data_IF_446351756181
#
_entry.id   IF_446351756181
#
_cell.length_a   1.000
_cell.length_b   1.000
_cell.length_c   1.000
_cell.angle_alpha   90.00
_cell.angle_beta   90.00
_cell.angle_gamma   90.00
#
_symmetry.space_group_name_H-M   'P 1'
#
loop_
_entity.id
_entity.type
_entity.pdbx_description
1 polymer ?
#
# COMPACT_ATOMS: atom_id res chain seq x y z
N UNK A 1 -24.74 14.60 -4.58
CA UNK A 1 -23.83 14.72 -5.65
C UNK A 1 -22.66 15.20 -4.66
N UNK A 2 -21.29 14.38 -4.46
CA UNK A 2 -20.36 15.07 -3.91
C UNK A 2 -18.62 13.97 -5.14
N UNK A 3 -18.81 15.06 -5.26
CA UNK A 3 -17.55 14.76 -6.26
C UNK A 3 -15.93 14.68 -5.58
N UNK A 4 -15.61 12.88 -5.67
CA UNK A 4 -14.39 12.65 -4.59
C UNK A 4 -13.32 12.70 -5.44
N UNK A 5 -13.33 12.73 -6.72
CA UNK A 5 -12.20 12.99 -7.49
C UNK A 5 -11.13 14.02 -7.49
N UNK A 6 -11.34 14.55 -6.78
CA UNK A 6 -10.01 16.05 -6.40
C UNK A 6 -8.77 15.34 -5.83
N UNK A 7 -9.48 14.46 -4.69
CA UNK A 7 -8.38 13.81 -3.28
C UNK A 7 -7.39 12.84 -3.99
N UNK A 8 -7.99 11.87 -4.82
CA UNK A 8 -6.88 10.54 -5.01
C UNK A 8 -6.56 11.09 -6.24
N UNK A 9 -6.44 12.26 -6.90
CA UNK A 9 -4.96 12.92 -8.10
C UNK A 9 -3.95 13.44 -7.16
N UNK A 10 -4.36 14.17 -6.64
CA UNK A 10 -3.42 15.03 -5.73
C UNK A 10 -2.13 14.24 -4.96
N UNK A 11 -3.28 12.74 -4.36
CA UNK A 11 -2.38 11.81 -3.28
C UNK A 11 -2.04 11.35 -4.16
N UNK A 12 -1.89 10.51 -5.64
CA UNK A 12 -1.04 10.32 -6.55
C UNK A 12 0.34 10.87 -6.96
N UNK A 13 -0.54 12.29 -7.07
CA UNK A 13 0.97 13.21 -7.24
C UNK A 13 2.21 13.37 -6.53
N UNK A 14 1.60 13.41 -5.29
CA UNK A 14 2.22 13.87 -4.18
C UNK A 14 3.35 12.51 -4.05
N UNK A 15 3.01 11.48 -4.45
CA UNK A 15 3.34 9.73 -4.11
C UNK A 15 4.49 9.83 -5.07
N UNK A 16 4.28 10.39 -6.58
CA UNK A 16 5.00 10.62 -7.61
C UNK A 16 6.42 11.61 -6.92
N UNK A 17 6.14 12.84 -6.61
CA UNK A 17 6.98 13.63 -6.15
C UNK A 17 7.96 13.43 -5.31
N UNK A 18 7.63 12.81 -4.15
CA UNK A 18 8.06 11.57 -3.14
C UNK A 18 9.30 10.66 -3.54
N UNK A 19 8.40 10.12 -4.42
CA UNK A 19 9.56 8.53 -4.86
C UNK A 19 10.69 9.43 -5.98
N UNK A 20 9.87 10.45 -6.76
CA UNK A 20 11.56 11.00 -7.48
C UNK A 20 12.29 11.29 -6.59
N UNK A 21 12.12 12.28 -5.54
CA UNK A 21 12.97 12.65 -4.49
C UNK A 21 13.97 11.94 -4.10
N UNK A 22 13.47 10.37 -3.20
CA UNK A 22 14.05 9.37 -3.28
C UNK A 22 14.92 9.10 -4.23
N UNK A 23 14.28 8.98 -5.16
CA UNK A 23 15.51 7.68 -6.14
C UNK A 23 16.18 8.39 -6.52
N UNK A 24 16.35 10.30 -6.73
CA UNK A 24 17.33 11.06 -7.14
C UNK A 24 18.05 10.54 -5.57
N UNK A 25 17.97 10.86 -4.66
CA UNK A 25 18.83 10.70 -3.31
C UNK A 25 19.75 9.21 -3.18
N UNK A 26 18.90 8.05 -4.03
CA UNK A 26 19.44 6.47 -3.79
C UNK A 26 19.55 6.48 -4.96
N UNK A 27 20.35 7.75 -6.01
CA UNK A 27 20.87 7.34 -7.06
C UNK A 27 22.41 8.12 -7.21
N UNK A 28 22.48 8.98 -6.13
CA UNK A 28 23.44 10.04 -5.98
C UNK A 28 24.33 8.87 -4.99
N UNK A 29 23.59 8.24 -3.92
CA UNK A 29 24.01 7.23 -3.02
C UNK A 29 24.79 6.23 -4.11
N UNK A 30 24.30 5.51 -4.94
CA UNK A 30 24.91 4.61 -5.48
C UNK A 30 26.19 4.88 -6.69
N UNK A 31 25.97 6.46 -7.06
CA UNK A 31 27.06 6.92 -7.67
C UNK A 31 28.50 7.51 -6.80
N UNK A 32 28.53 6.83 -5.27
CA UNK A 32 29.81 6.91 -4.32
C UNK A 32 29.29 8.34 -3.75
N UNK A 33 28.23 8.82 -4.01
CA UNK A 33 28.29 10.19 -2.76
C UNK A 33 27.92 9.80 -1.46
N UNK A 34 28.83 9.75 -0.66
CA UNK A 34 28.33 9.07 0.84
C UNK A 34 27.42 9.79 1.49
N UNK A 35 27.23 11.30 1.31
CA UNK A 35 26.40 11.99 2.12
C UNK A 35 25.99 13.28 0.70
N UNK A 36 25.15 12.78 -0.01
CA UNK A 36 23.90 13.98 -0.90
C UNK A 36 23.46 14.77 -0.38
N UNK A 37 23.99 16.21 -0.19
CA UNK A 37 23.44 17.38 0.14
C UNK A 37 21.97 17.70 -0.55
N UNK A 38 21.09 18.36 0.28
CA UNK A 38 20.09 18.54 -0.40
C UNK A 38 19.84 19.43 -1.71
N UNK A 39 20.67 19.81 -1.97
CA UNK A 39 20.61 20.74 -3.12
C UNK A 39 21.09 19.89 -4.26
N UNK A 40 21.94 19.15 -4.22
CA UNK A 40 22.29 17.86 -4.91
C UNK A 40 20.88 17.52 -5.49
N UNK A 41 20.07 16.50 -4.49
CA UNK A 41 19.25 15.95 -4.40
C UNK A 41 17.67 16.84 -5.18
N UNK A 42 17.90 17.85 -5.01
CA UNK A 42 16.48 18.70 -5.38
C UNK A 42 16.92 19.20 -7.04
N UNK A 43 18.10 19.37 -7.35
CA UNK A 43 18.55 19.42 -8.84
C UNK A 43 18.44 17.76 -9.28
N UNK A 44 18.93 16.91 -8.86
CA UNK A 44 18.90 15.39 -9.29
C UNK A 44 17.30 15.32 -9.32
N UNK A 45 16.44 15.74 -8.57
CA UNK A 45 14.61 15.31 -8.58
C UNK A 45 13.82 16.01 -9.49
N UNK A 46 14.86 17.53 -10.23
CA UNK A 46 14.26 18.38 -10.70
C UNK A 46 13.19 19.18 -9.75
N UNK A 47 13.12 19.51 -8.93
CA UNK A 47 12.27 20.27 -7.98
C UNK A 47 12.96 21.03 -6.88
N UNK A 48 12.63 22.34 -6.20
CA UNK A 48 13.03 22.75 -5.35
C UNK A 48 13.36 22.52 -3.95
N UNK A 49 14.43 23.29 -3.49
CA UNK A 49 14.82 22.76 -1.94
C UNK A 49 13.85 22.84 -1.07
N UNK A 50 12.74 23.90 -1.04
CA UNK A 50 10.90 23.90 -0.27
C UNK A 50 10.79 23.10 -0.66
N UNK A 51 10.82 22.08 -1.72
CA UNK A 51 9.52 20.90 -2.19
C UNK A 51 10.20 20.04 -1.40
N UNK A 52 11.78 19.72 -1.22
CA UNK A 52 12.30 18.28 -0.64
C UNK A 52 11.72 18.67 0.67
N UNK A 53 11.99 19.92 1.62
CA UNK A 53 11.67 20.02 2.63
C UNK A 53 10.13 19.91 3.11
N UNK A 54 9.25 19.91 2.11
CA UNK A 54 7.97 19.88 2.41
C UNK A 54 7.86 18.34 2.15
N UNK A 55 8.52 17.72 1.54
CA UNK A 55 8.48 16.02 1.88
C UNK A 55 9.58 15.36 2.96
N UNK A 56 10.08 16.02 3.06
CA UNK A 56 11.86 15.11 4.31
C UNK A 56 11.36 16.52 4.84
N UNK A 57 11.35 16.31 6.18
CA UNK A 57 11.71 17.61 7.28
C UNK A 57 13.11 17.82 7.37
N UNK A 58 13.70 16.69 7.23
CA UNK A 58 15.59 16.19 7.50
C UNK A 58 16.18 15.75 6.70
N UNK A 59 17.11 15.65 6.07
CA UNK A 59 17.83 14.89 5.11
C UNK A 59 18.39 14.08 5.60
N UNK A 60 18.11 13.43 6.79
CA UNK A 60 18.35 12.31 7.97
C UNK A 60 17.52 11.13 7.23
N UNK A 61 16.29 12.01 7.19
CA UNK A 61 15.05 11.23 7.27
C UNK A 61 15.16 10.48 5.47
N UNK A 62 15.56 11.28 4.51
CA UNK A 62 15.44 11.46 3.32
C UNK A 62 16.45 10.38 2.89
N UNK A 63 18.14 10.26 3.57
CA UNK A 63 18.88 9.35 3.21
C UNK A 63 18.78 7.66 3.90
N UNK A 64 18.02 7.71 4.91
CA UNK A 64 17.50 6.65 5.23
C UNK A 64 16.23 6.06 4.17
N UNK A 65 15.74 6.60 3.79
CA UNK A 65 14.51 6.22 3.30
C UNK A 65 15.22 5.66 1.75
N UNK A 66 15.82 6.39 1.09
CA UNK A 66 17.10 6.02 -0.29
C UNK A 66 17.34 4.82 0.43
N UNK A 67 18.40 4.84 1.51
CA UNK A 67 19.07 3.68 1.73
C UNK A 67 18.37 2.04 1.56
N UNK A 68 17.11 2.57 2.67
CA UNK A 68 16.00 1.20 2.54
C UNK A 68 15.48 0.76 1.10
N UNK A 69 15.69 1.82 0.20
CA UNK A 69 15.11 1.85 -0.96
C UNK A 69 16.45 0.69 -1.58
N UNK A 70 17.34 1.11 -1.89
CA UNK A 70 18.54 0.35 -2.33
C UNK A 70 18.73 -0.95 -2.12
N UNK A 71 18.45 -0.99 -1.04
CA UNK A 71 18.64 -2.42 -0.51
C UNK A 71 17.39 -3.28 -0.30
N UNK A 72 16.21 -2.65 -0.60
CA UNK A 72 15.03 -3.69 -0.77
C UNK A 72 14.28 -3.89 -2.15
N UNK A 73 14.34 -2.72 -2.60
CA UNK A 73 13.69 -2.14 -4.46
C UNK A 73 13.98 -3.44 -5.67
N UNK A 74 14.94 -3.73 -5.71
CA UNK A 74 15.36 -4.77 -6.84
C UNK A 74 14.96 -6.41 -6.74
N UNK A 75 15.32 -6.56 -5.20
CA UNK A 75 14.82 -8.07 -4.71
C UNK A 75 13.40 -7.73 -4.89
N UNK A 76 12.71 -7.14 -3.90
CA UNK A 76 10.81 -7.14 -4.57
C UNK A 76 10.52 -6.72 -5.57
N UNK A 77 11.10 -6.00 -6.47
CA UNK A 77 10.23 -5.60 -7.84
C UNK A 77 10.87 -7.45 -8.65
N UNK A 78 11.87 -7.57 -8.71
CA UNK A 78 12.33 -9.20 -9.16
C UNK A 78 11.32 -10.33 -8.52
N UNK A 79 10.93 -10.36 -7.13
CA UNK A 79 9.69 -10.98 -7.24
C UNK A 79 9.01 -11.35 -7.17
N UNK A 80 8.19 -9.79 -7.36
CA UNK A 80 6.83 -10.02 -7.98
C UNK A 80 6.82 -9.83 -9.27
N UNK A 81 7.55 -9.64 -9.78
CA UNK A 81 7.97 -9.90 -11.69
C UNK A 81 8.02 -11.54 -11.95
N UNK A 82 8.81 -12.13 -11.25
CA UNK A 82 8.74 -13.40 -11.19
C UNK A 82 8.04 -14.25 -10.85
N UNK A 83 6.55 -13.98 -10.23
CA UNK A 83 5.55 -14.44 -9.73
C UNK A 83 4.40 -13.98 -10.76
N UNK A 84 4.48 -13.10 -12.04
CA UNK A 84 3.98 -12.78 -12.88
C UNK A 84 3.74 -13.91 -13.80
N UNK A 85 4.42 -14.87 -13.97
CA UNK A 85 4.44 -16.13 -14.72
C UNK A 85 2.81 -17.08 -14.83
N UNK A 86 2.36 -17.27 -13.71
CA UNK A 86 1.00 -17.52 -13.94
C UNK A 86 -0.28 -16.40 -13.30
N UNK A 87 0.15 -15.34 -13.66
CA UNK A 87 -0.99 -14.06 -13.56
C UNK A 87 -1.50 -13.76 -12.11
N UNK A 88 -1.24 -14.65 -10.96
CA UNK A 88 -2.40 -14.72 -10.17
C UNK A 88 -1.67 -14.03 -8.87
N UNK A 89 -2.67 -13.14 -8.58
CA UNK A 89 -2.21 -11.66 -7.57
C UNK A 89 -2.06 -12.31 -5.86
N UNK A 90 -2.05 -13.55 -5.45
CA UNK A 90 -1.82 -14.44 -4.52
C UNK A 90 -0.35 -14.69 -4.36
N UNK A 91 -0.36 -15.40 -5.40
CA UNK A 91 1.06 -15.81 -5.74
C UNK A 91 2.45 -14.12 -5.88
N UNK A 92 1.60 -13.39 -6.70
CA UNK A 92 2.70 -12.14 -6.42
C UNK A 92 2.84 -11.62 -5.28
N UNK A 93 1.55 -11.50 -4.61
CA UNK A 93 1.50 -10.73 -2.93
C UNK A 93 2.63 -12.15 -2.09
N UNK A 94 2.16 -12.76 -2.15
CA UNK A 94 3.15 -14.21 -1.64
C UNK A 94 5.15 -14.06 -1.97
N UNK A 95 5.07 -13.86 -3.31
CA UNK A 95 6.85 -13.62 -3.60
C UNK A 95 6.93 -12.01 -2.85
N UNK A 96 6.28 -11.36 -2.90
CA UNK A 96 6.90 -10.30 -1.88
C UNK A 96 6.78 -9.82 -0.87
N UNK A 97 5.93 -11.01 0.04
CA UNK A 97 6.10 -11.03 1.68
C UNK A 97 7.26 -11.89 2.06
N UNK A 98 7.62 -13.19 0.62
CA UNK A 98 8.72 -13.62 1.28
C UNK A 98 10.02 -12.58 0.61
N UNK A 99 10.15 -12.19 0.26
CA UNK A 99 11.13 -10.91 -0.50
C UNK A 99 10.96 -9.89 0.91
N UNK A 100 10.18 -9.36 1.23
CA UNK A 100 10.36 -9.16 2.53
C UNK A 100 10.66 -8.83 3.54
N UNK A 101 10.40 -9.89 4.54
CA UNK A 101 10.69 -10.74 5.55
C UNK A 101 12.56 -11.64 4.89
N UNK A 102 12.79 -11.99 4.31
CA UNK A 102 13.67 -12.44 3.85
C UNK A 102 15.10 -11.14 3.91
N UNK A 103 14.56 -10.31 3.80
CA UNK A 103 15.23 -8.87 3.75
C UNK A 103 15.54 -8.01 5.50
N UNK A 104 14.54 -8.79 6.09
CA UNK A 104 13.95 -8.20 7.21
C UNK A 104 15.41 -7.95 8.40
N UNK A 105 16.24 -9.17 8.29
CA UNK A 105 17.61 -9.03 9.19
C UNK A 105 18.40 -7.74 9.05
N UNK A 106 18.48 -7.69 7.67
CA UNK A 106 19.08 -6.28 7.21
C UNK A 106 18.72 -4.92 7.45
N UNK A 107 17.07 -4.96 6.64
CA UNK A 107 16.59 -3.95 7.11
C UNK A 107 15.42 -3.47 8.03
N UNK A 108 15.57 -4.11 9.29
CA UNK A 108 14.36 -4.29 10.15
C UNK A 108 15.26 -2.69 10.81
N UNK A 109 16.75 -2.46 11.29
CA UNK A 109 17.18 -1.28 12.21
C UNK A 109 16.71 -0.20 11.37
N UNK A 110 17.06 -0.26 10.24
CA UNK A 110 16.84 1.38 9.20
C UNK A 110 15.42 1.37 9.77
N UNK A 111 14.57 0.30 9.65
CA UNK A 111 12.88 0.24 9.20
C UNK A 111 12.51 0.77 10.38
N UNK A 112 12.79 0.36 11.94
CA UNK A 112 12.52 0.75 13.19
C UNK A 112 13.00 2.62 13.28
N UNK A 113 14.33 2.77 12.63
CA UNK A 113 14.89 4.22 12.80
C UNK A 113 14.30 5.24 12.02
N UNK A 114 13.41 4.77 10.73
CA UNK A 114 12.22 5.47 9.63
C UNK A 114 10.92 5.59 10.62
N UNK A 115 10.37 4.42 11.06
CA UNK A 115 9.50 4.79 12.01
C UNK A 115 9.02 5.52 12.87
N UNK A 116 10.50 5.58 13.69
CA UNK A 116 10.97 6.18 14.93
C UNK A 116 10.84 7.99 14.60
N UNK A 117 11.41 8.49 13.32
CA UNK A 117 11.68 9.52 12.87
C UNK A 117 10.42 10.06 12.73
N UNK A 118 9.58 9.36 12.15
CA UNK A 118 8.25 9.76 11.49
C UNK A 118 6.99 9.89 12.20
N UNK A 119 6.84 8.51 13.29
CA UNK A 119 5.56 8.79 14.19
C UNK A 119 5.44 10.31 14.81
N UNK A 120 7.07 10.85 15.22
CA UNK A 120 6.52 12.15 16.39
C UNK A 120 6.60 12.97 15.69
N UNK A 121 6.81 13.06 14.33
CA UNK A 121 6.86 14.07 13.44
C UNK A 121 5.41 15.18 13.31
N UNK A 122 5.33 16.61 13.98
CA UNK A 122 3.68 17.00 14.13
C UNK A 122 3.21 16.80 12.67
N UNK A 123 2.08 16.80 12.91
CA UNK A 123 0.78 16.92 11.91
C UNK A 123 0.65 18.15 11.21
N UNK A 124 1.56 19.03 10.75
CA UNK A 124 1.48 20.09 9.96
C UNK A 124 1.44 19.91 8.75
N UNK A 125 1.20 18.96 8.25
CA UNK A 125 0.83 18.76 6.66
C UNK A 125 -0.07 17.11 7.34
N UNK A 126 -0.95 17.21 7.87
CA UNK A 126 -2.42 15.92 7.92
C UNK A 126 -2.53 15.75 6.45
N UNK A 127 -2.57 14.59 6.02
CA UNK A 127 -2.88 14.12 5.01
C UNK A 127 -1.78 13.24 3.83
N UNK A 128 -0.42 14.11 4.37
CA UNK A 128 0.37 13.27 3.42
C UNK A 128 1.13 12.17 3.92
N UNK A 129 1.47 11.21 3.06
CA UNK A 129 2.58 10.01 2.94
C UNK A 129 3.74 10.60 3.68
N UNK A 130 4.31 9.97 5.26
CA UNK A 130 5.51 10.09 5.63
C UNK A 130 6.22 9.36 5.50
N UNK A 131 5.86 8.13 5.04
CA UNK A 131 6.81 6.45 4.49
C UNK A 131 6.07 5.56 4.28
N UNK A 132 6.48 4.56 3.49
CA UNK A 132 5.96 3.53 3.42
C UNK A 132 5.29 3.33 1.55
N UNK A 133 5.55 4.05 1.17
CA UNK A 133 5.25 5.00 -0.46
C UNK A 133 5.70 3.47 -1.45
N UNK A 134 7.20 3.21 -1.26
CA UNK A 134 6.82 2.11 -2.00
C UNK A 134 6.25 0.76 -1.69
N UNK A 135 5.90 0.58 -0.13
CA UNK A 135 5.53 -0.74 -0.26
C UNK A 135 3.43 -0.32 -0.76
N UNK A 136 2.93 0.42 -1.07
CA UNK A 136 2.11 0.79 -1.42
C UNK A 136 1.69 0.86 -3.19
N UNK A 137 2.99 1.04 -3.50
CA UNK A 137 3.60 0.76 -4.83
C UNK A 137 3.69 -0.67 -5.05
N UNK A 138 4.32 -1.58 -4.80
CA UNK A 138 4.57 -2.56 -4.04
C UNK A 138 3.25 -3.58 -4.39
N UNK A 139 2.47 -2.96 -3.55
CA UNK A 139 1.21 -3.76 -3.08
C UNK A 139 0.54 -3.66 -4.27
N UNK A 140 0.49 -2.58 -4.93
CA UNK A 140 -0.79 -1.98 -6.06
C UNK A 140 -0.24 -2.90 -7.61
N UNK A 141 0.96 -3.12 -7.68
CA UNK A 141 1.46 -4.03 -8.40
C UNK A 141 1.28 -5.45 -8.28
N UNK A 142 1.52 -6.14 -7.06
CA UNK A 142 1.32 -6.95 -6.79
C UNK A 142 -0.05 -7.90 -7.34
N UNK A 143 -1.17 -6.67 -6.69
CA UNK A 143 -2.69 -6.80 -6.61
C UNK A 143 -3.23 -6.25 -8.28
N UNK A 144 -2.30 -5.84 -9.14
CA UNK A 144 -2.63 -5.38 -10.57
C UNK A 144 -3.79 -6.12 -11.62
N UNK A 145 -3.78 -7.47 -11.25
CA UNK A 145 -4.63 -8.31 -12.12
C UNK A 145 -5.87 -8.48 -11.33
N UNK A 146 -6.27 -7.95 -9.91
CA UNK A 146 -8.10 -7.54 -9.33
C UNK A 146 -8.34 -6.50 -9.76
N UNK A 147 -7.70 -5.76 -10.63
CA UNK A 147 -8.20 -4.44 -11.27
C UNK A 147 -9.51 -4.89 -12.64
N UNK A 148 -9.62 -5.64 -12.58
CA UNK A 148 -11.11 -5.90 -13.41
C UNK A 148 -11.57 -6.58 -12.77
N UNK A 149 -11.27 -7.21 -11.55
CA UNK A 149 -12.51 -7.64 -10.94
C UNK A 149 -13.38 -6.67 -9.32
N UNK A 150 -12.66 -5.70 -9.29
CA UNK A 150 -12.52 -4.76 -8.03
C UNK A 150 -13.26 -3.25 -8.57
N UNK A 151 -13.74 -2.64 -8.34
CA UNK A 151 -14.55 -1.42 -8.44
C UNK A 151 -13.02 -0.01 -7.89
N UNK A 152 -13.03 0.46 -8.26
CA UNK A 152 -12.32 2.03 -7.71
C UNK A 152 -11.58 1.68 -5.99
N UNK A 153 -12.82 1.89 -5.61
CA UNK A 153 -13.20 2.03 -3.80
C UNK A 153 -12.93 0.66 -3.42
N UNK A 154 -13.39 -0.47 -3.97
CA UNK A 154 -12.79 -1.46 -3.18
C UNK A 154 -11.07 -2.35 -3.37
N UNK A 155 -10.62 -1.76 -4.64
CA UNK A 155 -9.04 -1.99 -4.81
C UNK A 155 -8.67 -0.89 -4.13
N UNK A 156 -9.21 0.84 -4.21
CA UNK A 156 -8.10 1.47 -2.79
C UNK A 156 -8.36 0.57 -1.17
N UNK A 157 -9.39 0.48 -0.99
CA UNK A 157 -9.62 0.00 0.26
C UNK A 157 -8.57 -1.58 0.02
N UNK A 158 -8.63 -2.32 -0.74
CA UNK A 158 -7.88 -3.96 -0.31
C UNK A 158 -6.30 -2.94 -0.62
N UNK A 159 -5.68 -1.81 -1.14
CA UNK A 159 -5.07 -1.49 -1.03
C UNK A 159 -4.07 -1.25 0.62
N UNK A 160 -5.06 -0.18 0.97
CA UNK A 160 -5.27 -0.07 2.21
C UNK A 160 -4.97 -0.99 3.34
N UNK A 161 -6.13 -2.45 2.95
CA UNK A 161 -6.11 -3.35 4.45
C UNK A 161 -4.50 -3.90 4.14
N UNK A 162 -4.36 -4.32 2.69
CA UNK A 162 -3.03 -4.90 2.73
C UNK A 162 -1.87 -4.32 3.55
N UNK A 163 -1.90 -2.92 3.12
CA UNK A 163 -0.73 -2.48 4.04
C UNK A 163 -0.79 -2.30 5.32
N UNK A 164 -1.66 -2.72 6.23
CA UNK A 164 -1.28 -2.78 7.95
C UNK A 164 -0.96 -4.44 7.64
N UNK A 165 -1.09 -5.15 7.04
CA UNK A 165 -0.18 -6.81 7.49
C UNK A 165 0.74 -6.96 6.60
N UNK A 166 1.56 -5.72 5.74
CA UNK A 166 2.51 -5.95 5.03
C UNK A 166 3.40 -5.19 5.21
N UNK A 167 4.80 -4.98 5.45
CA UNK A 167 5.87 -4.07 6.09
C UNK A 167 6.52 -4.41 7.31
N UNK A 168 6.84 -3.38 7.91
CA UNK A 168 7.77 -3.26 8.97
C UNK A 168 6.93 -3.24 10.19
N UNK A 169 5.98 -2.50 10.45
CA UNK A 169 5.00 -2.07 11.27
C UNK A 169 4.58 -3.66 11.63
N UNK A 170 3.65 -4.78 10.75
CA UNK A 170 3.76 -5.74 10.74
C UNK A 170 4.47 -6.33 11.13
N UNK A 171 6.09 -6.84 10.75
CA UNK A 171 7.00 -7.34 10.96
C UNK A 171 7.53 -7.21 12.45
N UNK A 172 7.48 -6.04 13.04
CA UNK A 172 7.55 -5.39 14.21
C UNK A 172 6.98 -6.33 15.14
N UNK A 173 5.45 -5.85 14.96
CA UNK A 173 4.33 -6.70 15.84
C UNK A 173 4.38 -8.26 15.99
N UNK A 174 4.90 -9.44 15.01
CA UNK A 174 5.24 -10.28 15.03
C UNK A 174 6.02 -11.05 15.83
N UNK A 175 7.18 -10.01 15.37
CA UNK A 175 8.24 -9.91 16.06
C UNK A 175 8.61 -9.82 17.78
N UNK A 176 8.08 -8.61 18.24
CA UNK A 176 8.43 -8.19 19.36
C UNK A 176 7.27 -8.87 20.55
N UNK A 177 6.23 -8.76 19.71
CA UNK A 177 4.94 -9.29 21.14
C UNK A 177 4.64 -11.00 20.62
N UNK A 178 5.01 -10.94 19.57
CA UNK A 178 5.06 -12.72 19.20
C UNK A 178 5.96 -13.79 19.34
N UNK A 179 7.20 -12.87 19.37
CA UNK A 179 8.73 -13.75 18.85
C UNK A 179 8.38 -14.74 17.66
N UNK A 180 7.93 -14.29 16.67
CA UNK A 180 7.82 -15.37 15.72
C UNK A 180 9.11 -15.18 14.69
N UNK A 181 9.45 -16.53 14.18
CA UNK A 181 10.74 -16.43 13.39
C UNK A 181 10.39 -15.87 12.26
N UNK A 182 11.32 -15.94 11.26
CA UNK A 182 11.05 -15.31 9.62
C UNK A 182 10.18 -16.19 8.75
N UNK A 183 10.21 -17.48 9.02
CA UNK A 183 9.47 -18.48 8.33
C UNK A 183 7.85 -18.38 8.95
N UNK A 184 7.68 -18.32 10.07
CA UNK A 184 6.16 -17.95 10.90
C UNK A 184 5.56 -16.72 10.55
N UNK A 185 6.76 -15.56 10.59
CA UNK A 185 6.11 -14.08 9.63
C UNK A 185 5.67 -14.23 8.47
N UNK A 186 6.06 -15.03 7.67
CA UNK A 186 5.92 -15.40 6.35
C UNK A 186 4.62 -16.09 6.57
N UNK A 187 4.53 -17.08 6.87
CA UNK A 187 3.01 -17.70 7.28
C UNK A 187 1.65 -17.18 7.41
N UNK A 188 2.19 -16.40 8.74
CA UNK A 188 1.18 -15.30 9.32
C UNK A 188 0.68 -14.39 8.14
N UNK A 189 1.87 -13.45 7.44
CA UNK A 189 1.48 -12.23 6.75
C UNK A 189 1.23 -12.74 5.52
N UNK A 190 1.01 -13.86 4.71
CA UNK A 190 0.73 -14.75 3.99
C UNK A 190 -0.67 -15.00 4.02
N UNK A 191 -0.86 -15.93 5.08
CA UNK A 191 -2.52 -16.05 5.42
C UNK A 191 -3.65 -15.34 5.63
N UNK A 192 -2.89 -13.82 6.13
CA UNK A 192 -3.73 -12.49 6.41
C UNK A 192 -4.27 -11.88 4.92
N UNK A 193 -3.45 -11.60 4.57
CA UNK A 193 -2.95 -11.20 2.90
C UNK A 193 -3.70 -11.73 1.86
N UNK A 194 -3.71 -12.97 2.39
CA UNK A 194 -4.67 -14.05 1.02
C UNK A 194 -6.46 -13.94 1.50
N UNK A 195 -6.31 -13.70 2.79
CA UNK A 195 -8.17 -13.53 3.72
C UNK A 195 -8.85 -12.23 3.36
N UNK A 196 -7.83 -11.29 2.87
CA UNK A 196 -8.16 -9.84 3.25
C UNK A 196 -8.57 -9.98 1.48
N UNK A 197 -7.16 -10.46 0.73
CA UNK A 197 -7.78 -10.58 -1.37
C UNK A 197 -9.12 -11.07 -1.29
N UNK A 198 -9.52 -12.19 0.01
CA UNK A 198 -10.60 -13.44 -0.79
C UNK A 198 -11.41 -12.58 -0.20
N UNK A 199 -11.69 -12.17 0.90
CA UNK A 199 -12.82 -11.12 1.39
C UNK A 199 -13.07 -9.90 0.27
N UNK A 200 -11.90 -9.10 0.01
CA UNK A 200 -12.44 -8.02 -0.81
C UNK A 200 -13.21 -8.73 -2.44
N UNK A 201 -12.65 -9.93 -2.72
CA UNK A 201 -13.47 -10.38 -4.09
C UNK A 201 -15.07 -10.94 -3.52
N UNK A 202 -15.33 -11.64 -2.48
CA UNK A 202 -16.57 -11.54 -2.08
C UNK A 202 -17.52 -10.52 -1.83
N UNK A 203 -17.25 -9.24 -1.29
CA UNK A 203 -17.74 -7.57 -0.98
C UNK A 203 -18.05 -6.96 -2.60
N UNK A 204 -18.79 -7.91 -3.07
CA UNK A 204 -18.99 -6.70 -4.09
C UNK A 204 -20.48 -6.05 -3.87
N UNK A 205 -20.30 -5.02 -4.25
CA UNK A 205 -21.64 -3.91 -4.10
C UNK A 205 -22.79 -4.57 -4.60
N UNK A 206 -23.71 -4.40 -3.43
CA UNK A 206 -25.00 -5.47 -4.06
C UNK A 206 -25.61 -4.19 -4.84
N UNK A 207 -25.36 -3.58 -6.05
CA UNK A 207 -26.38 -3.31 -7.15
C UNK A 207 -27.02 -4.19 -8.23
N UNK A 208 -26.74 -5.63 -8.20
CA UNK A 208 -27.93 -6.35 -8.49
C UNK A 208 -28.79 -7.43 -7.49
N UNK A 209 -28.86 -7.33 -6.38
CA UNK A 209 -29.56 -8.11 -5.81
C UNK A 209 -31.15 -8.04 -5.68
N UNK A 210 -31.44 -6.64 -6.20
CA UNK A 210 -32.59 -5.81 -5.14
C UNK A 210 -33.31 -5.69 -6.84
N UNK A 211 -33.43 -6.47 -7.98
CA UNK A 211 -34.13 -6.47 -9.23
C UNK A 211 -35.61 -7.30 -9.71
N UNK A 212 -34.95 -8.73 -8.56
CA UNK A 212 -35.73 -10.22 -8.83
C UNK A 212 -36.70 -10.34 -7.50
N UNK A 213 -36.58 -9.69 -6.58
CA UNK A 213 -37.40 -10.84 -5.51
C UNK A 213 -38.67 -9.56 -5.14
N UNK A 214 -39.30 -8.99 -5.99
CA UNK A 214 -41.13 -8.90 -5.29
C UNK A 214 -41.63 -9.83 -5.64
N UNK A 215 -42.73 -10.44 -4.14
CA UNK A 215 -43.39 -11.29 -4.37
C UNK A 215 -44.17 -10.81 -4.50
N UNK A 216 -45.09 -11.70 -5.38
CA UNK A 216 -46.25 -11.54 -6.03
C UNK A 216 -47.36 -10.60 -5.18
N UNK A 217 -47.49 -9.35 -5.75
CA UNK A 217 -49.08 -9.12 -4.96
C UNK A 217 -50.45 -10.09 -4.32
N UNK A 218 -50.39 -9.91 -3.12
CA UNK A 218 -51.50 -11.32 -2.79
C UNK A 218 -53.03 -10.84 -3.82
N UNK A 219 -53.64 -11.52 -4.29
CA UNK A 219 -54.78 -11.19 -5.58
C UNK A 219 -55.69 -11.26 -4.06
N UNK A 220 -56.70 -9.47 -4.47
CA UNK A 220 -57.57 -9.24 -4.56
C UNK A 220 -58.57 -10.45 -4.35
N UNK A 221 -59.28 -10.54 -3.00
CA UNK A 221 -60.55 -11.79 -3.19
C UNK A 221 -61.67 -11.41 -3.68
N UNK A 222 -62.65 -11.81 -4.39
CA UNK A 222 -63.56 -11.14 -4.81
C UNK A 222 -64.62 -10.54 -3.71
N UNK A 223 -64.98 -9.35 -3.87
CA UNK A 223 -65.97 -8.98 -3.10
C UNK A 223 -67.44 -9.41 -2.56
N UNK A 224 -67.69 -8.81 -1.59
CA UNK A 224 -68.82 -9.87 -0.59
C UNK A 224 -69.98 -9.49 -1.29
N UNK A 225 -71.12 -10.72 -1.52
CA UNK A 225 -72.34 -10.80 -2.00
C UNK A 225 -73.17 -9.33 -1.08
N UNK A 226 -74.02 -8.96 -1.87
CA UNK A 226 -75.16 -7.70 -0.83
C UNK A 226 -75.98 -8.69 -0.21
N UNK A 227 -76.12 -8.78 1.23
CA UNK A 227 -77.37 -8.92 1.84
C UNK A 227 -78.30 -7.90 1.31
N UNK A 228 -79.54 -8.80 1.48
CA UNK A 228 -81.21 -9.20 1.31
C UNK A 228 -81.46 -8.88 3.04
#
# INVERSE_FOLDING_TARGET
MSTTEPQTGRFRQRRRTRSAIVNAAAELLRSGRATPGVNEIAEAADVSRRTVYQYFPTVEQLLLDATLGLLSQAAVDNAIGQADTGGDALDRVSAMIRALVSLSSQTMPLGRSLIRLTVDTPAENAGQPKRGYRRIDWIETAIAPLRSSLDDAGFERLVSALAIVIGWEALIVLQDLRGLTPGEQTEISTWAAHALIWAALQDRPETHRTANQRPPAPEAGPPPAPQQ
#
